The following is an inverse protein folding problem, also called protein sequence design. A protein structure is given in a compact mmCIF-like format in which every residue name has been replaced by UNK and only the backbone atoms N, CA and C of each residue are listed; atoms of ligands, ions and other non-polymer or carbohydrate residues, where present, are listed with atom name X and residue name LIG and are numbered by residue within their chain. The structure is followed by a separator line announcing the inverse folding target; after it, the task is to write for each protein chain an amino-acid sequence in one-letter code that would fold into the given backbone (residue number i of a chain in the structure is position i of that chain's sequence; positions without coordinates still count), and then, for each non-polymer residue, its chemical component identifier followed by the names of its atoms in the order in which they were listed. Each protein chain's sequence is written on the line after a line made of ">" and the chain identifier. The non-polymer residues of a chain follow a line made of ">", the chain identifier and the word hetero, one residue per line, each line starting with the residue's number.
data_IF_891915451265
#
_entry.id   IF_891915451265
#
_cell.length_a   1.000
_cell.length_b   1.000
_cell.length_c   1.000
_cell.angle_alpha   90.00
_cell.angle_beta   90.00
_cell.angle_gamma   90.00
#
_symmetry.space_group_name_H-M   'P 1'
#
loop_
_entity.id
_entity.type
_entity.pdbx_description
1 polymer ?
#
# COMPACT_ATOMS: atom_id res chain seq x y z
N UNK A 1 18.16 -20.24 47.73
CA UNK A 1 17.90 -19.09 47.18
C UNK A 1 18.34 -18.81 46.18
N UNK A 2 17.34 -19.09 44.88
CA UNK A 2 17.40 -18.90 43.60
C UNK A 2 17.98 -17.95 43.45
N UNK A 3 18.74 -17.57 42.26
CA UNK A 3 19.04 -16.00 41.96
C UNK A 3 18.15 -15.89 41.14
N UNK A 4 18.52 -14.26 40.93
CA UNK A 4 17.38 -13.92 39.65
C UNK A 4 17.32 -14.60 38.44
N UNK A 5 16.16 -14.96 38.12
CA UNK A 5 15.87 -15.52 37.03
C UNK A 5 16.52 -14.40 35.98
N UNK A 6 17.32 -15.51 34.86
CA UNK A 6 18.13 -14.37 34.07
C UNK A 6 17.22 -15.06 32.21
N UNK A 7 16.75 -14.47 31.62
CA UNK A 7 16.70 -14.34 30.16
C UNK A 7 17.73 -14.43 29.72
N UNK A 8 17.77 -15.92 28.92
CA UNK A 8 18.87 -15.53 27.33
C UNK A 8 18.25 -14.53 25.92
N UNK A 9 19.29 -13.90 26.19
CA UNK A 9 19.17 -12.55 25.12
C UNK A 9 20.19 -12.66 23.74
N UNK A 10 19.55 -12.32 22.80
CA UNK A 10 20.81 -11.74 21.43
C UNK A 10 20.93 -10.45 21.35
N UNK A 11 22.21 -10.54 21.86
CA UNK A 11 22.96 -8.79 21.67
C UNK A 11 22.51 -8.11 20.61
N UNK A 12 22.03 -6.69 20.51
CA UNK A 12 22.01 -6.01 19.32
C UNK A 12 23.07 -5.46 19.13
N UNK A 13 24.16 -4.69 17.60
CA UNK A 13 24.76 -3.82 16.97
C UNK A 13 24.99 -2.52 17.97
N UNK A 14 23.50 -2.35 18.52
CA UNK A 14 23.02 -0.60 19.25
C UNK A 14 23.56 -1.09 20.70
N UNK A 15 23.22 -2.25 21.56
CA UNK A 15 23.38 -2.58 22.96
C UNK A 15 22.15 -3.05 23.18
N UNK A 16 21.13 -3.48 22.56
CA UNK A 16 20.22 -3.72 22.83
C UNK A 16 20.09 -5.07 23.21
N UNK A 17 18.74 -5.74 23.96
CA UNK A 17 18.68 -6.96 23.86
C UNK A 17 17.72 -7.62 23.44
N UNK A 18 17.36 -8.23 22.58
CA UNK A 18 16.63 -9.16 21.97
C UNK A 18 16.28 -10.46 22.98
N UNK A 19 14.86 -10.59 22.86
CA UNK A 19 14.54 -11.78 24.31
C UNK A 19 13.57 -12.81 23.65
N UNK A 20 14.14 -13.97 22.76
CA UNK A 20 12.88 -14.33 21.91
C UNK A 20 12.56 -15.76 23.37
N UNK A 21 11.18 -15.00 23.87
CA UNK A 21 10.11 -16.06 25.12
C UNK A 21 9.58 -17.25 24.31
N UNK A 22 9.66 -17.53 22.99
CA UNK A 22 9.36 -18.86 22.63
C UNK A 22 10.14 -20.05 23.26
N UNK A 23 11.45 -19.83 22.72
CA UNK A 23 12.40 -20.48 23.32
C UNK A 23 13.33 -21.06 24.94
N UNK A 24 12.29 -19.73 25.44
CA UNK A 24 12.58 -20.12 26.92
C UNK A 24 11.96 -21.23 27.55
N UNK A 25 12.86 -22.01 28.06
CA UNK A 25 12.21 -23.11 29.04
C UNK A 25 10.92 -23.25 30.16
N UNK A 26 10.85 -21.76 30.13
CA UNK A 26 10.04 -21.87 31.35
C UNK A 26 8.35 -21.46 30.75
N UNK A 27 8.63 -21.38 29.44
CA UNK A 27 7.72 -20.88 28.92
C UNK A 27 6.99 -22.05 28.04
N UNK A 28 7.99 -22.60 27.52
CA UNK A 28 7.04 -24.19 26.72
C UNK A 28 6.28 -25.13 27.53
N UNK A 29 6.68 -24.89 29.16
CA UNK A 29 6.09 -25.73 29.98
C UNK A 29 4.84 -24.40 30.21
N UNK A 30 4.11 -23.97 30.23
CA UNK A 30 3.40 -22.79 30.55
C UNK A 30 2.18 -23.14 30.20
N UNK A 31 1.30 -22.92 30.72
CA UNK A 31 -0.05 -23.20 30.73
C UNK A 31 -0.50 -21.42 29.97
N UNK A 32 -1.78 -21.52 29.13
CA UNK A 32 -1.94 -20.70 28.53
C UNK A 32 -2.71 -19.71 29.20
N UNK A 33 -2.93 -19.67 30.30
CA UNK A 33 -2.91 -18.13 31.22
C UNK A 33 -2.07 -17.72 31.58
N UNK A 34 -0.84 -18.31 31.70
CA UNK A 34 0.71 -17.86 31.90
C UNK A 34 1.09 -17.17 30.89
N UNK A 35 1.04 -17.82 29.96
CA UNK A 35 1.09 -16.81 28.25
C UNK A 35 0.69 -15.60 28.23
N UNK A 36 -1.04 -15.65 28.59
CA UNK A 36 -1.75 -14.52 28.77
C UNK A 36 -1.26 -13.57 29.89
N UNK A 37 -0.76 -13.83 31.42
CA UNK A 37 0.13 -13.31 32.10
C UNK A 37 1.21 -12.29 32.05
N UNK A 38 1.79 -13.47 31.06
CA UNK A 38 3.43 -12.55 30.70
C UNK A 38 3.11 -11.28 30.01
N UNK A 39 2.34 -10.98 29.13
CA UNK A 39 2.32 -9.53 28.13
C UNK A 39 1.94 -8.98 29.51
N UNK A 40 0.70 -8.89 30.54
CA UNK A 40 0.46 -8.40 31.50
C UNK A 40 1.01 -8.05 32.05
N UNK A 41 2.29 -8.86 32.46
CA UNK A 41 3.10 -8.52 33.61
C UNK A 41 4.28 -7.94 32.64
N UNK A 42 4.63 -8.02 31.43
CA UNK A 42 5.77 -7.28 30.65
C UNK A 42 4.87 -5.56 30.36
N UNK A 43 3.82 -5.38 30.15
CA UNK A 43 3.32 -4.28 30.16
C UNK A 43 3.39 -3.59 31.36
N UNK A 44 3.21 -4.37 32.80
CA UNK A 44 3.24 -3.46 34.37
C UNK A 44 4.55 -3.11 33.96
N UNK A 45 5.71 -3.63 34.01
CA UNK A 45 7.29 -3.22 33.93
C UNK A 45 7.31 -2.38 32.41
N UNK A 46 6.66 -1.36 32.01
CA UNK A 46 6.84 -0.35 31.38
C UNK A 46 7.54 -0.71 29.99
N UNK A 47 7.00 -2.26 29.67
CA UNK A 47 7.35 -2.64 28.14
C UNK A 47 5.83 -2.14 27.52
N UNK A 48 6.00 -1.28 26.18
CA UNK A 48 4.97 -0.81 25.28
C UNK A 48 4.79 -2.32 24.12
N UNK A 49 3.80 -2.24 23.41
CA UNK A 49 3.48 -2.74 22.43
C UNK A 49 4.39 -1.76 21.12
N UNK A 50 5.22 -2.83 20.42
CA UNK A 50 5.61 -2.07 19.25
C UNK A 50 5.06 -2.50 18.05
N UNK A 51 4.96 -4.06 17.53
CA UNK A 51 4.19 -4.52 16.62
C UNK A 51 4.03 -5.73 16.84
N UNK A 52 3.15 -6.36 16.32
CA UNK A 52 3.06 -8.07 16.00
C UNK A 52 3.30 -8.27 14.65
N UNK A 53 3.33 -9.93 14.25
CA UNK A 53 3.21 -10.64 12.97
C UNK A 53 1.97 -11.78 13.31
N UNK A 54 1.67 -12.56 12.36
CA UNK A 54 0.71 -13.72 12.84
C UNK A 54 1.33 -14.69 14.06
N UNK A 55 2.61 -14.89 14.25
CA UNK A 55 3.39 -15.66 14.96
C UNK A 55 4.10 -15.62 15.85
N UNK A 56 4.07 -13.75 16.16
CA UNK A 56 4.39 -13.10 17.64
C UNK A 56 4.01 -11.69 17.63
N UNK A 57 4.30 -11.03 18.49
CA UNK A 57 4.07 -9.85 19.38
C UNK A 57 5.40 -9.39 20.26
N UNK A 58 5.71 -8.57 19.20
CA UNK A 58 7.03 -7.27 19.77
C UNK A 58 6.89 -6.56 21.06
N UNK A 59 7.17 -6.64 22.18
CA UNK A 59 7.41 -5.59 23.14
C UNK A 59 8.69 -4.94 23.64
N UNK A 60 8.22 -3.45 23.66
CA UNK A 60 9.90 -2.60 23.76
C UNK A 60 9.72 -1.96 25.05
N UNK A 61 11.04 -1.91 25.70
CA UNK A 61 11.71 -1.00 26.62
C UNK A 61 12.90 -0.59 26.37
N UNK A 62 12.88 0.96 26.27
CA UNK A 62 14.05 1.87 26.68
C UNK A 62 14.19 1.86 28.01
N UNK A 63 15.59 1.13 28.10
CA UNK A 63 15.94 0.91 30.02
C UNK A 63 16.89 2.45 29.72
N UNK A 64 17.91 3.03 28.87
CA UNK A 64 18.61 4.04 29.42
C UNK A 64 17.55 5.25 29.93
N UNK A 65 18.32 5.98 30.99
CA UNK A 65 17.83 6.73 31.92
C UNK A 65 17.94 8.37 31.46
N UNK A 66 18.97 8.61 30.62
CA UNK A 66 20.07 9.97 30.64
C UNK A 66 19.94 10.54 29.44
N UNK A 67 19.35 9.80 28.45
CA UNK A 67 18.96 9.43 26.95
C UNK A 67 17.67 9.67 26.37
N UNK A 68 17.19 10.12 25.30
CA UNK A 68 15.85 10.30 24.62
C UNK A 68 15.78 8.98 24.12
N UNK A 69 14.76 8.15 24.08
CA UNK A 69 14.16 7.17 23.36
C UNK A 69 14.72 7.21 21.91
N UNK A 70 15.48 5.94 21.62
CA UNK A 70 15.82 6.28 20.23
C UNK A 70 15.10 4.74 19.48
N UNK A 71 14.47 4.19 19.83
CA UNK A 71 13.77 2.94 19.11
C UNK A 71 12.87 3.40 17.91
N UNK A 72 13.05 3.05 16.58
CA UNK A 72 11.99 3.64 16.13
C UNK A 72 10.51 2.91 16.05
N UNK A 73 9.42 3.91 15.52
CA UNK A 73 8.05 3.49 16.01
C UNK A 73 7.74 2.50 15.10
N UNK A 74 6.30 1.42 15.26
CA UNK A 74 6.93 1.03 14.11
C UNK A 74 5.89 1.09 12.58
N UNK A 75 6.24 0.64 11.86
CA UNK A 75 5.81 0.53 10.83
C UNK A 75 3.85 0.55 10.81
N UNK A 76 3.50 2.16 10.46
CA UNK A 76 2.36 2.25 10.55
C UNK A 76 1.56 3.33 9.72
N UNK A 77 2.62 2.60 8.50
CA UNK A 77 1.79 3.09 7.16
C UNK A 77 1.02 2.51 6.07
N UNK A 78 0.05 2.27 5.65
CA UNK A 78 -0.17 1.78 4.35
C UNK A 78 -0.07 1.77 3.22
N UNK A 79 0.07 1.45 2.61
CA UNK A 79 0.36 1.23 1.38
C UNK A 79 -0.74 0.33 -0.14
N UNK A 80 -1.37 1.60 -0.52
CA UNK A 80 -2.08 1.23 -1.56
C UNK A 80 -1.27 1.39 -3.06
N UNK A 81 -2.22 0.71 -4.19
CA UNK A 81 -2.16 1.27 -5.40
C UNK A 81 -2.98 0.81 -6.30
N UNK A 82 -3.01 2.05 -7.23
CA UNK A 82 -4.32 1.66 -8.50
C UNK A 82 -3.43 1.52 -10.26
N UNK A 83 -4.33 0.79 -10.51
CA UNK A 83 -3.98 0.70 -12.00
C UNK A 83 -4.57 1.71 -13.11
N UNK A 84 -3.65 2.32 -13.36
CA UNK A 84 -4.38 3.33 -14.78
C UNK A 84 -4.09 2.52 -15.64
N UNK A 85 -4.45 1.73 -16.28
CA UNK A 85 -4.72 0.59 -17.58
C UNK A 85 -5.34 1.65 -18.58
N UNK A 86 -4.54 2.00 -19.54
CA UNK A 86 -4.71 2.97 -21.05
C UNK A 86 -4.88 1.98 -22.30
N UNK A 87 -6.08 2.23 -22.86
CA UNK A 87 -6.35 1.07 -23.84
C UNK A 87 -5.28 1.51 -25.32
N UNK A 88 -5.12 0.61 -26.18
CA UNK A 88 -4.18 1.25 -26.98
C UNK A 88 -4.21 2.64 -27.91
N UNK A 89 -5.58 2.65 -28.09
CA UNK A 89 -5.78 3.65 -28.23
C UNK A 89 -5.99 4.65 -27.74
N UNK A 90 -5.35 5.44 -26.51
CA UNK A 90 -4.78 6.09 -25.65
C UNK A 90 -6.27 6.71 -25.13
N UNK A 91 -7.98 6.41 -25.91
CA UNK A 91 -8.99 7.05 -25.27
C UNK A 91 -9.84 6.39 -24.35
N UNK A 92 -9.64 5.17 -23.87
CA UNK A 92 -9.96 4.37 -22.60
C UNK A 92 -9.32 4.32 -21.31
N UNK A 93 -9.96 3.68 -20.71
CA UNK A 93 -9.56 3.52 -19.67
C UNK A 93 -10.16 2.35 -18.78
N UNK A 94 -9.26 1.30 -18.24
CA UNK A 94 -10.30 0.20 -17.64
C UNK A 94 -10.68 0.91 -16.04
N UNK A 95 -11.81 0.71 -15.66
CA UNK A 95 -12.55 1.24 -14.04
C UNK A 95 -13.59 0.38 -13.86
N UNK A 96 -14.06 -0.14 -12.29
CA UNK A 96 -14.44 -0.76 -11.78
C UNK A 96 -15.01 0.16 -11.22
N UNK A 97 -15.60 -0.31 -10.50
CA UNK A 97 -17.04 0.48 -9.39
C UNK A 97 -17.84 -0.81 -8.78
N UNK A 98 -17.28 -0.60 -7.06
CA UNK A 98 -17.45 -1.42 -5.71
C UNK A 98 -18.95 -1.64 -5.54
N UNK A 99 -18.95 -2.91 -4.71
CA UNK A 99 -20.37 -3.05 -4.80
C UNK A 99 -20.96 -3.13 -3.33
N UNK A 100 -20.14 -2.80 -2.40
CA UNK A 100 -20.67 -2.59 -1.20
C UNK A 100 -20.09 -1.07 -0.43
N UNK A 101 -19.79 -0.03 -1.21
CA UNK A 101 -19.24 1.39 -1.46
C UNK A 101 -20.85 2.01 -0.77
N UNK A 102 -20.92 3.02 -0.03
CA UNK A 102 -22.18 3.63 0.17
C UNK A 102 -22.39 4.24 -1.00
N UNK A 103 -21.74 5.73 -1.36
CA UNK A 103 -21.44 6.19 -2.81
C UNK A 103 -20.55 5.24 -4.32
N UNK A 104 -21.60 4.20 -4.48
CA UNK A 104 -20.88 4.19 -5.76
C UNK A 104 -20.77 4.62 -7.10
N UNK A 105 -18.84 5.02 -7.07
CA UNK A 105 -18.16 5.99 -8.41
C UNK A 105 -17.57 4.79 -8.72
N UNK A 106 -17.11 5.62 -9.90
CA UNK A 106 -15.90 5.06 -10.55
C UNK A 106 -14.53 5.00 -10.31
N UNK A 107 -13.67 4.24 -10.14
CA UNK A 107 -12.26 3.62 -8.94
C UNK A 107 -11.37 3.13 -10.26
N UNK A 108 -10.17 3.71 -10.33
CA UNK A 108 -9.08 2.35 -11.04
C UNK A 108 -9.26 1.21 -10.11
N UNK A 109 -8.74 0.17 -10.93
CA UNK A 109 -8.49 -0.97 -10.02
C UNK A 109 -7.46 -1.04 -9.87
N UNK A 110 -7.35 -1.69 -7.78
CA UNK A 110 -6.45 -1.52 -7.12
C UNK A 110 -6.74 -1.71 -5.75
N UNK A 111 -5.90 -2.27 -4.80
CA UNK A 111 -5.92 -2.35 -3.88
C UNK A 111 -4.81 -2.57 -2.84
N UNK A 112 -4.18 -3.02 -1.86
CA UNK A 112 -3.02 -3.09 -0.72
C UNK A 112 -1.96 -3.76 -1.49
N UNK A 113 -0.58 -3.13 -1.28
CA UNK A 113 0.54 -3.45 -1.46
C UNK A 113 0.62 -5.03 -0.17
N UNK A 114 0.72 -5.98 -0.83
CA UNK A 114 1.54 -7.16 -0.07
C UNK A 114 2.52 -6.98 0.46
N UNK A 115 2.74 -7.84 1.94
CA UNK A 115 4.14 -7.54 2.32
C UNK A 115 5.39 -8.42 1.53
N UNK A 116 6.14 -7.75 1.33
CA UNK A 116 6.90 -8.07 0.41
C UNK A 116 7.09 -7.74 -1.50
N UNK A 117 5.59 -7.37 -1.36
CA UNK A 117 4.97 -6.91 -2.97
C UNK A 117 5.67 -5.98 -3.52
N UNK A 118 5.93 -5.89 -4.60
CA UNK A 118 6.76 -4.51 -5.00
C UNK A 118 5.24 -3.77 -5.95
N UNK A 119 5.40 -2.52 -6.02
CA UNK A 119 4.05 -1.55 -6.44
C UNK A 119 3.71 -2.17 -7.87
N UNK A 120 4.64 -2.54 -9.07
CA UNK A 120 4.21 -2.91 -10.21
C UNK A 120 3.33 -4.30 -10.03
N UNK A 121 4.00 -4.85 -9.06
CA UNK A 121 3.47 -6.35 -9.38
C UNK A 121 2.01 -6.58 -8.06
N UNK A 122 1.89 -5.66 -7.51
CA UNK A 122 0.67 -5.32 -6.70
C UNK A 122 -0.66 -4.30 -7.62
N UNK A 123 -0.06 -3.63 -8.62
CA UNK A 123 -0.99 -3.27 -9.46
C UNK A 123 -0.93 -4.33 -10.71
N UNK A 124 -0.64 -5.01 -11.11
CA UNK A 124 -0.80 -6.33 -12.26
C UNK A 124 -1.69 -7.17 -11.65
N UNK A 125 -1.26 -7.86 -10.12
CA UNK A 125 -2.10 -8.67 -9.43
C UNK A 125 -3.67 -8.32 -9.52
N UNK A 126 -4.18 -6.63 -8.75
CA UNK A 126 -5.09 -6.31 -8.39
C UNK A 126 -6.10 -5.83 -9.76
N UNK A 127 -5.46 -5.68 -10.81
CA UNK A 127 -5.83 -5.69 -12.01
C UNK A 127 -6.81 -7.28 -12.71
N UNK A 128 -5.69 -7.73 -12.51
CA UNK A 128 -5.90 -8.96 -12.69
C UNK A 128 -7.25 -9.72 -11.69
N UNK A 129 -7.21 -9.72 -10.87
CA UNK A 129 -7.83 -9.91 -9.92
C UNK A 129 -9.22 -9.29 -9.86
N UNK A 130 -9.70 -8.25 -10.24
CA UNK A 130 -10.64 -7.34 -10.28
C UNK A 130 -11.17 -7.53 -11.03
N UNK A 131 -10.66 -7.44 -12.68
CA UNK A 131 -11.20 -7.30 -13.89
C UNK A 131 -10.61 -8.61 -14.99
N UNK A 132 -9.65 -9.30 -14.67
CA UNK A 132 -9.20 -10.36 -15.55
C UNK A 132 -8.43 -10.00 -16.97
N UNK A 133 -7.88 -8.62 -16.87
CA UNK A 133 -7.27 -7.91 -17.56
C UNK A 133 -6.14 -8.49 -17.37
N UNK A 134 -4.92 -9.06 -17.93
CA UNK A 134 -3.73 -8.60 -17.81
C UNK A 134 -3.19 -7.46 -18.35
N UNK A 135 -1.98 -7.13 -17.65
CA UNK A 135 -1.74 -5.65 -17.64
C UNK A 135 0.15 -5.58 -17.12
N UNK A 136 0.71 -4.82 -17.85
CA UNK A 136 2.30 -4.41 -17.95
C UNK A 136 2.25 -3.56 -16.93
N UNK A 137 3.09 -3.27 -16.19
CA UNK A 137 3.55 -2.09 -15.68
C UNK A 137 4.45 -1.23 -16.33
N UNK A 138 4.10 0.11 -16.67
CA UNK A 138 4.99 0.88 -17.65
C UNK A 138 5.83 2.00 -16.72
N UNK A 139 5.47 2.93 -15.84
CA UNK A 139 5.53 3.82 -14.88
C UNK A 139 4.57 4.10 -13.46
N UNK A 140 5.57 5.01 -12.76
CA UNK A 140 4.37 5.36 -11.36
C UNK A 140 3.71 7.11 -12.05
N UNK A 141 3.04 7.17 -11.87
CA UNK A 141 2.60 8.54 -12.45
C UNK A 141 2.59 9.62 -11.64
N UNK A 142 1.95 9.11 -10.02
CA UNK A 142 1.65 10.03 -8.49
C UNK A 142 1.45 9.10 -7.83
N UNK A 143 1.44 9.75 -6.49
CA UNK A 143 1.45 9.29 -5.27
C UNK A 143 0.44 9.88 -4.37
N UNK A 144 -0.65 10.30 -3.68
CA UNK A 144 -1.30 10.70 -2.48
C UNK A 144 -0.35 10.20 -0.73
N UNK A 145 -0.29 11.27 -0.46
CA UNK A 145 0.04 10.58 1.20
C UNK A 145 -0.95 11.51 1.84
N UNK A 146 -1.80 10.97 2.86
CA UNK A 146 -2.86 11.06 3.83
C UNK A 146 -2.96 10.69 5.66
N UNK A 147 -2.91 11.31 6.49
CA UNK A 147 -2.87 11.23 7.82
C UNK A 147 -4.37 10.65 8.36
N UNK A 148 -3.98 9.74 9.62
CA UNK A 148 -5.44 10.02 10.10
C UNK A 148 -6.62 8.83 9.26
N UNK A 149 -5.90 7.92 8.44
CA UNK A 149 -6.79 6.45 7.71
C UNK A 149 -6.76 5.49 8.98
N UNK A 150 -7.43 4.63 8.15
CA UNK A 150 -7.15 3.10 9.18
C UNK A 150 -6.78 3.04 10.46
N UNK A 151 -7.56 2.79 11.49
CA UNK A 151 -6.27 3.19 13.07
C UNK A 151 -5.04 4.09 12.89
N UNK A 152 -5.70 4.89 12.72
CA UNK A 152 -4.87 6.73 13.04
C UNK A 152 -3.76 6.36 12.11
N UNK A 153 -3.04 5.62 11.14
CA UNK A 153 -2.11 5.21 10.58
C UNK A 153 -2.18 6.07 9.14
N UNK A 154 -1.07 6.43 8.50
CA UNK A 154 -0.76 7.30 7.66
C UNK A 154 -0.90 6.34 6.54
N UNK A 155 -1.29 7.12 4.78
CA UNK A 155 -2.05 6.24 4.09
C UNK A 155 -1.22 6.79 2.76
N UNK A 156 -0.45 5.73 2.02
CA UNK A 156 0.26 6.25 0.64
C UNK A 156 -0.93 5.46 -0.73
N UNK A 157 -1.20 6.23 -1.55
CA UNK A 157 -1.61 5.32 -2.62
C UNK A 157 -1.10 5.76 -3.74
N UNK A 158 -0.74 5.48 -4.73
CA UNK A 158 0.57 4.87 -5.58
C UNK A 158 -0.96 4.81 -7.07
N UNK A 159 -0.44 5.96 -8.19
CA UNK A 159 -0.95 5.29 -9.22
C UNK A 159 0.14 4.79 -10.43
N UNK A 160 0.13 3.53 -10.79
CA UNK A 160 0.95 2.77 -11.60
C UNK A 160 0.37 3.30 -13.35
N UNK A 161 0.95 3.86 -13.96
CA UNK A 161 0.36 3.92 -15.90
C UNK A 161 0.90 2.04 -16.00
N UNK A 162 0.12 1.98 -16.74
CA UNK A 162 -0.15 0.12 -16.77
C UNK A 162 -1.12 0.20 -18.66
N UNK A 163 0.16 -0.71 -19.22
CA UNK A 163 -0.60 -1.44 -20.51
C UNK A 163 -1.10 -2.50 -20.65
N UNK A 164 -2.12 -2.61 -21.30
CA UNK A 164 -2.99 -3.68 -21.29
C UNK A 164 -2.26 -5.28 -22.50
N UNK A 165 -2.00 -6.03 -22.18
CA UNK A 165 -2.03 -7.23 -22.54
C UNK A 165 -3.19 -8.29 -23.03
N UNK A 166 -4.13 -7.94 -22.41
CA UNK A 166 -5.82 -8.48 -23.19
C UNK A 166 -6.76 -7.31 -22.49
N UNK A 167 -7.52 -7.38 -23.44
CA UNK A 167 -8.92 -6.71 -23.03
C UNK A 167 -10.00 -7.14 -22.78
N UNK A 168 -10.46 -8.70 -22.73
CA UNK A 168 -11.67 -8.94 -22.42
C UNK A 168 -11.81 -8.91 -20.66
N UNK A 169 -12.87 -8.93 -20.45
CA UNK A 169 -13.38 -8.35 -19.29
C UNK A 169 -13.55 -9.17 -18.65
N UNK A 170 -12.92 -10.21 -17.33
CA UNK A 170 -13.55 -11.32 -16.48
C UNK A 170 -13.91 -10.31 -15.13
N UNK A 171 -14.87 -9.79 -14.56
CA UNK A 171 -14.76 -9.19 -13.48
C UNK A 171 -15.12 -9.48 -12.11
N UNK A 172 -14.35 -9.66 -11.22
CA UNK A 172 -15.04 -10.65 -9.90
C UNK A 172 -16.19 -9.97 -9.63
N UNK A 173 -17.15 -10.62 -9.22
CA UNK A 173 -18.44 -10.75 -8.87
C UNK A 173 -18.62 -10.31 -7.42
N UNK A 174 -17.44 -10.49 -6.70
CA UNK A 174 -17.36 -10.40 -5.12
C UNK A 174 -17.39 -8.86 -4.70
N UNK A 175 -16.13 -8.39 -5.77
CA UNK A 175 -15.91 -7.47 -5.16
C UNK A 175 -17.00 -6.04 -5.62
N UNK A 176 -17.24 -6.46 -6.84
CA UNK A 176 -17.23 -5.29 -7.56
C UNK A 176 -18.93 -5.52 -8.50
N UNK A 177 -19.29 -4.22 -8.82
CA UNK A 177 -20.69 -4.28 -9.18
C UNK A 177 -20.71 -4.12 -10.80
N UNK A 178 -20.03 -3.19 -11.35
CA UNK A 178 -19.42 -3.17 -12.89
C UNK A 178 -18.15 -2.91 -12.86
N UNK A 179 -17.55 -2.84 -14.40
CA UNK A 179 -16.13 -3.39 -14.56
C UNK A 179 -16.31 -2.63 -16.50
N UNK A 180 -15.61 -2.06 -16.96
CA UNK A 180 -15.35 -1.63 -18.47
C UNK A 180 -14.32 -0.98 -18.72
N UNK A 181 -14.06 -1.25 -19.85
CA UNK A 181 -13.65 0.01 -20.86
C UNK A 181 -14.31 1.73 -20.77
N UNK A 182 -14.12 2.82 -20.09
CA UNK A 182 -14.27 4.25 -20.41
C UNK A 182 -13.70 4.81 -20.97
N UNK A 183 -14.39 5.66 -21.63
CA UNK A 183 -13.33 6.71 -22.91
C UNK A 183 -13.26 7.85 -21.19
N UNK A 184 -12.04 8.33 -21.70
CA UNK A 184 -10.80 8.95 -20.44
C UNK A 184 -12.08 10.42 -20.52
N UNK A 185 -12.75 10.62 -21.34
CA UNK A 185 -13.26 12.40 -21.00
C UNK A 185 -14.68 11.63 -20.20
N UNK A 186 -15.63 10.93 -20.54
CA UNK A 186 -16.57 10.24 -19.61
C UNK A 186 -16.10 9.84 -17.95
N UNK A 187 -14.74 9.34 -18.29
CA UNK A 187 -13.91 9.46 -16.89
C UNK A 187 -14.14 10.64 -16.32
N UNK A 188 -13.57 11.61 -16.64
CA UNK A 188 -12.87 12.90 -15.91
C UNK A 188 -14.41 13.93 -15.89
N UNK A 189 -15.55 13.73 -16.23
CA UNK A 189 -16.59 14.36 -15.80
C UNK A 189 -17.21 13.36 -15.24
N UNK A 190 -16.62 11.59 -14.58
CA UNK A 190 -17.53 11.57 -13.76
C UNK A 190 -17.13 11.82 -12.50
N UNK A 191 -18.39 11.83 -11.35
CA UNK A 191 -18.38 12.14 -9.70
C UNK A 191 -18.69 11.32 -9.16
N UNK A 192 -18.62 11.11 -7.64
CA UNK A 192 -17.54 11.67 -6.90
C UNK A 192 -16.05 11.18 -7.31
N UNK A 193 -15.20 11.92 -7.31
CA UNK A 193 -13.84 12.01 -7.57
C UNK A 193 -12.72 10.37 -6.67
N UNK A 194 -12.02 10.17 -6.92
CA UNK A 194 -11.14 9.32 -6.03
C UNK A 194 -10.56 10.69 -5.30
N UNK A 195 -9.53 10.35 -4.14
CA UNK A 195 -9.17 11.34 -3.72
C UNK A 195 -7.41 11.88 -4.15
N UNK A 196 -7.13 11.81 -5.43
CA UNK A 196 -6.43 11.86 -6.18
C UNK A 196 -7.00 12.60 -6.99
N UNK A 197 -7.27 13.79 -7.37
CA UNK A 197 -7.45 14.52 -8.46
C UNK A 197 -6.70 14.61 -9.78
N UNK A 198 -7.33 14.30 -10.96
CA UNK A 198 -6.71 13.92 -12.28
C UNK A 198 -7.73 15.34 -13.26
N UNK A 199 -6.59 16.17 -13.71
CA UNK A 199 -7.32 17.45 -14.60
C UNK A 199 -6.92 16.73 -15.97
N UNK A 200 -7.77 16.29 -16.52
CA UNK A 200 -7.69 15.96 -18.07
C UNK A 200 -7.42 17.88 -18.35
N UNK A 201 -6.90 18.91 -18.17
CA UNK A 201 -6.88 19.72 -19.64
C UNK A 201 -6.67 19.27 -20.41
N UNK A 202 -7.59 19.19 -21.74
CA UNK A 202 -7.62 19.08 -23.27
C UNK A 202 -6.52 19.46 -23.82
N UNK A 203 -5.60 19.17 -24.06
CA UNK A 203 -4.04 19.36 -24.82
C UNK A 203 -3.27 18.86 -24.99
N UNK A 204 -3.20 17.23 -24.66
CA UNK A 204 -2.40 15.90 -24.71
C UNK A 204 -3.40 14.87 -25.76
N UNK A 205 -3.67 14.92 -26.96
CA UNK A 205 -4.35 13.98 -27.49
C UNK A 205 -4.43 14.03 -29.26
N UNK A 206 -3.54 14.74 -29.34
CA UNK A 206 -3.78 15.29 -31.05
C UNK A 206 -2.32 15.50 -31.77
N UNK A 207 -1.10 14.68 -32.40
CA UNK A 207 -0.50 15.26 -32.85
C UNK A 207 0.12 14.31 -33.92
N UNK A 208 0.11 14.12 -34.92
CA UNK A 208 0.66 13.21 -35.60
C UNK A 208 1.68 13.26 -36.31
N UNK A 209 3.25 12.48 -36.29
CA UNK A 209 4.45 12.30 -36.59
C UNK A 209 4.76 11.04 -37.01
N UNK A 210 4.62 10.69 -38.24
CA UNK A 210 5.93 10.03 -39.10
C UNK A 210 7.28 9.03 -38.62
N UNK A 211 7.06 8.03 -38.82
CA UNK A 211 7.98 6.86 -38.84
C UNK A 211 9.14 7.02 -38.12
N UNK A 212 10.14 6.75 -37.37
CA UNK A 212 11.53 6.35 -36.33
C UNK A 212 11.63 5.49 -35.38
N UNK A 213 12.32 4.13 -35.58
CA UNK A 213 12.51 3.51 -34.82
C UNK A 213 13.27 4.40 -33.40
N UNK A 214 13.19 3.35 -32.51
CA UNK A 214 13.88 3.84 -31.12
C UNK A 214 12.50 4.89 -29.96
N UNK A 215 12.06 3.93 -29.01
CA UNK A 215 12.08 5.05 -28.02
C UNK A 215 10.72 5.60 -27.52
N UNK A 216 9.69 5.30 -27.46
CA UNK A 216 8.44 5.70 -27.21
C UNK A 216 8.59 6.99 -25.46
N UNK A 217 8.13 8.11 -25.94
CA UNK A 217 8.07 8.75 -24.73
C UNK A 217 7.27 9.34 -24.31
N UNK A 218 6.33 8.89 -23.21
CA UNK A 218 5.50 9.38 -22.69
C UNK A 218 5.13 11.18 -21.92
N UNK A 219 5.00 11.96 -21.67
CA UNK A 219 5.10 13.29 -21.15
C UNK A 219 3.22 13.80 -20.38
N UNK A 220 3.16 12.85 -19.33
CA UNK A 220 1.85 13.27 -18.62
C UNK A 220 2.28 14.22 -17.51
N UNK A 221 1.84 15.52 -17.20
CA UNK A 221 1.80 16.21 -16.45
C UNK A 221 0.62 17.05 -15.86
N UNK A 222 0.37 16.58 -14.87
CA UNK A 222 -1.00 17.01 -13.83
C UNK A 222 -0.85 17.54 -12.97
N UNK A 223 -1.47 19.22 -12.95
CA UNK A 223 -0.98 19.87 -11.69
C UNK A 223 -2.41 20.19 -10.40
N UNK A 224 -2.31 19.37 -9.61
CA UNK A 224 -3.40 18.92 -8.74
C UNK A 224 -3.38 19.73 -7.25
N UNK A 225 -3.97 20.17 -6.73
CA UNK A 225 -4.57 20.97 -5.60
C UNK A 225 -5.99 19.80 -5.15
N UNK A 226 -5.26 19.33 -3.54
CA UNK A 226 -6.64 18.58 -2.71
C UNK A 226 -6.33 19.11 -1.65
N UNK A 227 -7.71 19.80 -0.84
CA UNK A 227 -7.53 19.84 0.81
C UNK A 227 -6.98 18.81 1.65
N UNK A 228 -7.06 17.23 1.10
CA UNK A 228 -7.09 15.83 1.71
C UNK A 228 -5.64 15.71 1.80
N UNK A 229 -4.76 15.99 1.65
CA UNK A 229 -3.60 15.49 1.58
C UNK A 229 -2.48 15.84 0.27
N UNK A 230 -1.18 15.72 0.29
CA UNK A 230 -0.09 16.29 -0.56
C UNK A 230 -0.28 14.99 -1.17
N UNK A 231 -0.12 15.37 -3.20
CA UNK A 231 -0.06 14.77 -4.27
C UNK A 231 0.80 14.94 -4.57
N UNK A 232 1.95 13.99 -4.70
CA UNK A 232 3.26 14.03 -5.41
C UNK A 232 3.55 13.35 -6.99
N UNK A 233 3.91 13.70 -7.54
CA UNK A 233 3.79 13.65 -9.52
C UNK A 233 5.21 13.01 -9.41
N UNK A 234 5.24 11.54 -9.83
CA UNK A 234 6.60 10.93 -9.93
C UNK A 234 6.57 10.31 -11.23
N UNK A 235 7.67 10.47 -12.59
CA UNK A 235 7.39 10.22 -13.68
C UNK A 235 8.91 9.08 -13.44
N UNK A 236 8.42 8.09 -13.15
CA UNK A 236 9.75 6.61 -13.35
C UNK A 236 9.59 5.95 -14.42
N UNK A 237 10.50 6.09 -15.56
CA UNK A 237 10.29 5.36 -16.43
C UNK A 237 11.28 3.89 -16.33
N UNK A 238 10.78 2.48 -16.43
CA UNK A 238 11.52 1.41 -16.30
C UNK A 238 12.41 1.24 -17.99
N UNK A 239 13.62 1.39 -18.11
CA UNK A 239 14.30 1.01 -18.99
C UNK A 239 14.52 -0.17 -19.94
#
# INVERSE_FOLDING_TARGET
>A
MNGPATFEGHPDRYGGLLVDLRHETVLQAASFTQLLTAIALLTKHEFVYHHALREFVMLVRWLPRHESDQIPPYAHSLVGVGGLVVAEDGQQLLVVREKYYKQPHWKLPGGFVEPGEDLAAAAAREVLEETGVQARFSSLLAFRHMHGAAHGCSDFYFICVMQPLSTEIRMCPRELADCRWMPVRLWADSAPRPPVYVEPKLGILSGNMGSCSSGWSYRIMFLLHSHLGHLFMAQIKHS
#
